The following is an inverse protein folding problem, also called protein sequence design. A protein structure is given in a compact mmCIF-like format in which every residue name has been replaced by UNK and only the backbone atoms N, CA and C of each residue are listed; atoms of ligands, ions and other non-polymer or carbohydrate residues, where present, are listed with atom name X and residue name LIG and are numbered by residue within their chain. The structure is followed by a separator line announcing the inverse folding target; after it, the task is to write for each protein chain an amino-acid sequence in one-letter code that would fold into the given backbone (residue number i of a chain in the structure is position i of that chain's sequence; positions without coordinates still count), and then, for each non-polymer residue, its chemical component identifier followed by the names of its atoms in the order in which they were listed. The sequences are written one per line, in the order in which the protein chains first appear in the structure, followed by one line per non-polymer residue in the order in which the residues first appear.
data_IF_193092372475
#
_entry.id   IF_193092372475
#
_cell.length_a   1.000
_cell.length_b   1.000
_cell.length_c   1.000
_cell.angle_alpha   90.00
_cell.angle_beta   90.00
_cell.angle_gamma   90.00
#
_symmetry.space_group_name_H-M   'P 1'
#
loop_
_entity.id
_entity.type
_entity.pdbx_description
1 polymer ?
#
# COMPACT_ATOMS: atom_id res chain seq x y z
N UNK A 1 -47.21 -52.77 -9.99
CA UNK A 1 -47.17 -51.38 -10.45
C UNK A 1 -46.33 -50.48 -9.44
N UNK A 2 -46.98 -50.74 -8.53
CA UNK A 2 -46.99 -49.77 -7.24
C UNK A 2 -45.65 -49.63 -6.36
N UNK A 3 -45.19 -51.08 -6.55
CA UNK A 3 -43.98 -51.56 -6.01
C UNK A 3 -42.88 -51.00 -6.28
N UNK A 4 -42.48 -51.29 -7.85
CA UNK A 4 -41.61 -50.67 -8.50
C UNK A 4 -41.35 -49.24 -8.51
N UNK A 5 -42.47 -48.14 -8.63
CA UNK A 5 -42.47 -46.99 -8.34
C UNK A 5 -42.29 -46.53 -7.22
N UNK A 6 -42.65 -47.13 -6.32
CA UNK A 6 -41.77 -46.96 -4.92
C UNK A 6 -40.55 -46.92 -4.68
N UNK A 7 -40.06 -48.11 -5.39
CA UNK A 7 -38.71 -48.84 -5.22
C UNK A 7 -37.64 -47.56 -6.25
N UNK A 8 -38.16 -47.36 -7.19
CA UNK A 8 -37.58 -46.15 -8.09
C UNK A 8 -37.56 -44.98 -7.54
N UNK A 9 -38.20 -44.32 -6.61
CA UNK A 9 -38.90 -43.31 -6.32
C UNK A 9 -37.68 -43.10 -4.69
N UNK A 10 -37.37 -44.26 -3.87
CA UNK A 10 -36.48 -44.41 -3.09
C UNK A 10 -35.34 -44.15 -3.93
N UNK A 11 -34.88 -44.56 -4.56
CA UNK A 11 -33.78 -44.67 -5.62
C UNK A 11 -33.10 -43.69 -5.85
N UNK A 12 -33.71 -42.61 -6.67
CA UNK A 12 -33.87 -41.51 -6.66
C UNK A 12 -33.49 -40.50 -5.55
N UNK A 13 -33.78 -40.36 -4.11
CA UNK A 13 -34.12 -39.78 -3.12
C UNK A 13 -33.12 -40.04 -2.56
N UNK A 14 -32.66 -41.20 -2.88
CA UNK A 14 -31.20 -41.42 -2.48
C UNK A 14 -29.95 -41.26 -3.01
N UNK A 15 -30.01 -40.66 -4.20
CA UNK A 15 -29.13 -40.25 -5.35
C UNK A 15 -28.80 -39.17 -4.90
N UNK A 16 -30.05 -38.27 -4.90
CA UNK A 16 -30.00 -36.73 -4.66
C UNK A 16 -29.31 -36.26 -3.51
N UNK A 17 -29.70 -36.98 -2.58
CA UNK A 17 -29.31 -36.62 -0.83
C UNK A 17 -28.00 -36.70 -1.26
N UNK A 18 -27.35 -37.92 -1.98
CA UNK A 18 -25.62 -38.32 -1.76
C UNK A 18 -25.57 -37.20 -2.25
N UNK A 19 -26.30 -37.07 -3.77
CA UNK A 19 -25.74 -35.63 -4.74
C UNK A 19 -25.42 -34.60 -3.78
N UNK A 20 -26.28 -34.04 -2.68
CA UNK A 20 -26.69 -32.87 -2.22
C UNK A 20 -25.17 -33.05 -0.74
N UNK A 21 -25.11 -33.95 0.11
CA UNK A 21 -24.03 -34.26 0.88
C UNK A 21 -22.54 -34.03 -0.09
N UNK A 22 -22.58 -34.23 -1.05
CA UNK A 22 -21.33 -34.34 -1.42
C UNK A 22 -20.74 -32.98 -2.47
N UNK A 23 -21.71 -32.04 -2.57
CA UNK A 23 -21.80 -30.71 -2.51
C UNK A 23 -21.71 -29.49 -1.77
N UNK A 24 -21.78 -30.62 -0.05
CA UNK A 24 -21.81 -29.57 1.17
C UNK A 24 -20.33 -30.19 1.39
N UNK A 25 -19.80 -31.62 0.91
CA UNK A 25 -18.83 -31.63 1.75
C UNK A 25 -17.00 -30.68 1.61
N UNK A 26 -17.12 -29.89 0.78
CA UNK A 26 -16.56 -28.86 0.42
C UNK A 26 -16.31 -27.52 1.52
N UNK A 27 -17.22 -27.40 1.86
CA UNK A 27 -17.24 -26.12 2.84
C UNK A 27 -17.09 -26.91 4.20
N UNK A 28 -16.95 -28.08 4.28
CA UNK A 28 -16.10 -28.15 5.61
C UNK A 28 -14.75 -29.07 5.63
N UNK A 29 -14.59 -29.76 4.24
CA UNK A 29 -13.48 -30.56 4.09
C UNK A 29 -12.37 -29.61 3.73
N UNK A 30 -12.65 -28.83 2.80
CA UNK A 30 -11.48 -27.53 1.77
C UNK A 30 -11.15 -26.64 2.60
N UNK A 31 -9.59 -26.54 2.64
CA UNK A 31 -9.14 -25.58 3.35
C UNK A 31 -8.26 -24.81 2.41
N UNK A 32 -9.01 -24.83 1.68
CA UNK A 32 -8.68 -23.89 0.62
C UNK A 32 -8.23 -21.86 0.44
N UNK A 33 -7.53 -21.66 -0.35
CA UNK A 33 -7.64 -20.14 0.23
C UNK A 33 -9.12 -19.10 0.44
N UNK A 34 -8.28 -18.43 1.36
CA UNK A 34 -9.69 -18.04 1.55
C UNK A 34 -9.93 -16.25 1.43
N UNK A 35 -9.90 -16.43 -0.01
CA UNK A 35 -9.85 -15.00 -0.78
C UNK A 35 -11.49 -14.22 -1.18
N UNK A 36 -11.31 -13.39 -1.54
CA UNK A 36 -12.79 -12.76 -1.92
C UNK A 36 -13.57 -13.58 -2.86
N UNK A 37 -13.55 -13.50 -4.00
CA UNK A 37 -13.65 -14.68 -5.00
C UNK A 37 -14.64 -16.04 -4.23
N UNK A 38 -13.56 -16.88 -3.75
CA UNK A 38 -13.80 -18.01 -3.31
C UNK A 38 -14.83 -18.09 -2.01
N UNK A 39 -14.78 -17.09 -1.34
CA UNK A 39 -15.93 -17.04 -0.49
C UNK A 39 -17.29 -16.27 -0.78
N UNK A 40 -17.53 -15.62 -2.03
CA UNK A 40 -18.72 -15.38 -2.26
C UNK A 40 -18.97 -16.63 -2.96
N UNK A 41 -18.33 -17.57 -4.21
CA UNK A 41 -18.86 -18.34 -4.42
C UNK A 41 -19.18 -19.46 -3.69
N UNK A 42 -19.09 -19.90 -2.30
CA UNK A 42 -19.52 -20.54 -1.39
C UNK A 42 -20.45 -20.20 -0.75
N UNK A 43 -20.72 -19.09 -0.16
CA UNK A 43 -22.23 -18.35 0.13
C UNK A 43 -23.01 -18.66 -1.45
N UNK A 44 -23.28 -18.48 -2.79
CA UNK A 44 -23.65 -18.52 -3.56
C UNK A 44 -24.26 -20.33 -3.33
N UNK A 45 -23.19 -21.09 -3.35
CA UNK A 45 -23.49 -22.30 -2.42
C UNK A 45 -23.88 -22.65 -2.07
N UNK A 46 -24.20 -21.95 -0.84
CA UNK A 46 -25.21 -22.30 0.47
C UNK A 46 -26.30 -22.01 0.08
N UNK A 47 -26.54 -21.00 -0.27
CA UNK A 47 -27.69 -20.72 -0.87
C UNK A 47 -28.38 -21.83 -1.79
N UNK A 48 -27.82 -22.22 -2.37
CA UNK A 48 -28.54 -23.53 -3.60
C UNK A 48 -28.94 -24.18 -2.38
N UNK A 49 -27.96 -25.01 -1.91
CA UNK A 49 -27.91 -26.15 -1.28
C UNK A 49 -29.02 -25.99 0.46
N UNK A 50 -29.06 -24.58 0.59
CA UNK A 50 -30.48 -24.75 1.14
C UNK A 50 -31.64 -24.63 0.80
N UNK A 51 -32.20 -23.92 -0.60
CA UNK A 51 -33.11 -24.50 -1.24
C UNK A 51 -33.50 -26.00 -1.45
N UNK A 52 -32.47 -26.45 -1.74
CA UNK A 52 -32.67 -28.01 -2.04
C UNK A 52 -32.80 -28.41 -1.18
N UNK A 53 -32.53 -28.48 -0.35
CA UNK A 53 -32.41 -29.15 1.16
C UNK A 53 -33.70 -28.69 2.05
N UNK A 54 -34.68 -27.99 1.57
CA UNK A 54 -35.92 -27.72 2.25
C UNK A 54 -36.72 -28.65 1.35
N UNK A 55 -36.38 -29.02 -0.18
CA UNK A 55 -37.46 -30.32 -1.11
C UNK A 55 -36.62 -31.43 -0.25
N UNK A 56 -35.41 -31.67 -0.19
CA UNK A 56 -35.36 -33.05 0.14
C UNK A 56 -35.72 -33.75 1.52
N UNK A 57 -36.01 -32.23 1.91
CA UNK A 57 -36.42 -33.26 3.60
C UNK A 57 -37.68 -33.53 3.57
N UNK A 58 -38.78 -33.26 2.75
CA UNK A 58 -40.20 -33.80 2.39
C UNK A 58 -39.45 -34.96 1.53
N UNK A 59 -38.79 -35.29 0.69
CA UNK A 59 -38.80 -36.63 0.14
C UNK A 59 -38.02 -37.68 0.52
N UNK A 60 -36.97 -37.38 1.71
CA UNK A 60 -36.38 -38.24 2.84
C UNK A 60 -37.59 -39.08 3.12
N UNK A 61 -38.29 -38.35 4.05
CA UNK A 61 -39.61 -39.33 4.46
C UNK A 61 -39.80 -41.00 3.44
N UNK A 62 -39.59 -41.13 2.51
CA UNK A 62 -39.80 -42.11 1.34
C UNK A 62 -38.73 -43.09 1.88
N UNK A 63 -37.74 -42.97 2.69
CA UNK A 63 -36.03 -43.46 2.70
C UNK A 63 -36.47 -44.66 4.17
N UNK A 64 -35.71 -45.54 3.90
CA UNK A 64 -35.92 -46.94 4.92
C UNK A 64 -34.79 -46.07 5.95
N UNK A 65 -35.67 -45.66 7.37
CA UNK A 65 -34.54 -45.40 8.16
C UNK A 65 -33.33 -46.59 8.49
N UNK A 66 -33.59 -48.07 8.48
CA UNK A 66 -32.72 -48.37 9.55
C UNK A 66 -31.50 -48.90 8.29
N UNK A 67 -31.98 -48.65 6.96
CA UNK A 67 -30.98 -49.11 5.89
C UNK A 67 -30.37 -47.94 5.30
N UNK A 68 -30.65 -46.81 5.28
CA UNK A 68 -30.29 -45.13 5.05
C UNK A 68 -29.47 -44.12 6.19
N UNK A 69 -29.45 -44.86 7.37
CA UNK A 69 -29.77 -44.32 8.67
C UNK A 69 -28.08 -43.56 8.61
N UNK A 70 -26.98 -43.83 7.73
CA UNK A 70 -26.18 -42.89 7.70
C UNK A 70 -26.26 -41.55 7.04
N UNK A 71 -27.00 -41.83 6.27
CA UNK A 71 -27.06 -40.99 5.05
C UNK A 71 -28.57 -40.24 5.52
N UNK A 72 -28.99 -40.43 6.16
CA UNK A 72 -30.02 -39.48 6.64
C UNK A 72 -29.60 -38.81 7.78
N UNK A 73 -28.88 -39.48 8.81
CA UNK A 73 -28.09 -38.45 9.84
C UNK A 73 -26.87 -37.25 9.46
N UNK A 74 -26.00 -37.65 8.83
CA UNK A 74 -25.50 -36.88 7.85
C UNK A 74 -25.74 -35.63 7.37
N UNK A 75 -26.85 -35.93 6.19
CA UNK A 75 -28.04 -35.03 5.68
C UNK A 75 -28.32 -33.82 6.86
N UNK A 76 -29.08 -34.44 8.02
CA UNK A 76 -29.63 -33.97 9.10
C UNK A 76 -28.31 -33.00 9.50
N UNK A 77 -27.14 -33.78 9.94
CA UNK A 77 -26.25 -32.87 10.87
C UNK A 77 -25.57 -31.74 9.42
N UNK A 78 -25.80 -31.68 8.39
CA UNK A 78 -25.37 -30.84 7.27
C UNK A 78 -25.99 -29.62 7.38
N UNK A 79 -27.49 -30.18 7.32
CA UNK A 79 -28.30 -28.59 7.22
C UNK A 79 -28.21 -27.97 8.26
N UNK A 80 -28.25 -28.43 9.41
CA UNK A 80 -28.16 -27.88 10.54
C UNK A 80 -26.80 -26.77 11.08
N UNK A 81 -25.36 -27.62 10.08
CA UNK A 81 -24.44 -26.53 9.84
C UNK A 81 -24.84 -25.28 8.61
N UNK A 82 -25.12 -25.67 8.01
CA UNK A 82 -25.38 -24.45 7.01
C UNK A 82 -25.55 -23.10 7.31
N UNK A 83 -26.12 -22.76 8.15
CA UNK A 83 -26.42 -21.53 9.05
C UNK A 83 -25.40 -21.17 10.22
N UNK A 84 -24.45 -21.76 10.67
CA UNK A 84 -23.25 -21.30 10.73
C UNK A 84 -21.95 -21.34 10.05
N UNK A 85 -21.65 -22.06 8.91
CA UNK A 85 -20.89 -21.69 7.83
C UNK A 85 -21.31 -20.51 7.25
N UNK A 86 -22.63 -20.39 7.26
CA UNK A 86 -23.03 -19.04 6.58
C UNK A 86 -22.51 -17.83 7.86
N UNK A 87 -22.93 -17.98 8.64
CA UNK A 87 -22.48 -17.05 9.73
C UNK A 87 -20.83 -16.54 8.99
N UNK A 88 -20.18 -17.81 9.44
CA UNK A 88 -18.55 -17.40 9.59
C UNK A 88 -18.29 -16.35 7.92
N UNK A 89 -18.78 -17.26 7.00
CA UNK A 89 -18.06 -16.57 5.64
C UNK A 89 -18.22 -15.20 5.29
N UNK A 90 -19.99 -15.13 5.84
CA UNK A 90 -20.40 -13.58 5.47
C UNK A 90 -19.22 -12.41 6.78
N UNK A 91 -18.95 -13.26 8.01
CA UNK A 91 -18.05 -12.71 8.71
C UNK A 91 -16.47 -12.14 8.23
N UNK A 92 -16.05 -13.23 7.73
CA UNK A 92 -14.94 -13.22 6.86
C UNK A 92 -14.79 -12.38 5.84
N UNK A 93 -15.67 -12.10 5.14
CA UNK A 93 -16.05 -11.59 4.11
C UNK A 93 -16.20 -9.79 4.23
N UNK A 94 -16.67 -9.82 5.86
CA UNK A 94 -16.59 -8.21 6.28
C UNK A 94 -15.11 -7.99 6.87
N UNK A 95 -14.31 -8.95 6.74
CA UNK A 95 -12.47 -8.63 6.51
C UNK A 95 -11.99 -8.49 5.38
N UNK A 96 -12.47 -8.84 4.20
CA UNK A 96 -12.07 -9.30 2.93
C UNK A 96 -12.53 -7.71 2.32
N UNK A 97 -13.81 -7.92 2.67
CA UNK A 97 -14.46 -6.17 1.69
C UNK A 97 -15.30 -5.49 2.84
N UNK A 98 -15.12 -4.45 3.60
CA UNK A 98 -15.36 -3.87 4.29
C UNK A 98 -16.49 -2.58 3.56
N UNK A 99 -17.36 -2.87 4.34
CA UNK A 99 -18.94 -2.19 3.71
C UNK A 99 -19.99 -2.75 3.01
N UNK A 100 -19.51 -4.37 2.04
CA UNK A 100 -20.24 -5.19 1.64
C UNK A 100 -21.53 -5.54 2.25
N UNK A 101 -22.89 -4.88 1.42
CA UNK A 101 -24.21 -5.37 1.35
C UNK A 101 -24.13 -6.93 2.24
N UNK A 102 -23.88 -7.60 1.52
CA UNK A 102 -23.90 -9.28 2.17
C UNK A 102 -22.88 -9.85 3.48
N UNK A 103 -22.05 -9.06 3.45
CA UNK A 103 -21.25 -9.05 4.26
C UNK A 103 -22.13 -8.94 6.18
N UNK A 104 -21.64 -9.81 6.75
CA UNK A 104 -22.10 -9.46 8.30
C UNK A 104 -20.89 -9.00 9.10
N UNK A 105 -21.05 -7.93 9.71
CA UNK A 105 -20.14 -7.33 10.77
C UNK A 105 -19.99 -8.16 11.73
N UNK A 106 -18.18 -8.26 11.86
CA UNK A 106 -17.58 -8.85 13.41
C UNK A 106 -18.25 -7.85 14.49
N UNK A 107 -18.96 -8.27 15.04
CA UNK A 107 -19.70 -7.35 16.13
C UNK A 107 -18.69 -7.38 17.43
N UNK A 108 -18.24 -8.47 18.21
CA UNK A 108 -17.54 -8.25 18.92
C UNK A 108 -16.02 -8.07 18.53
N UNK A 109 -15.50 -8.01 17.70
CA UNK A 109 -14.32 -7.68 17.44
C UNK A 109 -14.33 -5.91 17.38
N UNK A 110 -15.88 -5.50 16.77
CA UNK A 110 -16.27 -3.97 16.77
C UNK A 110 -16.45 -3.34 18.18
N UNK A 111 -17.01 -4.40 19.07
CA UNK A 111 -17.03 -3.89 20.40
C UNK A 111 -15.81 -3.82 21.29
N UNK A 112 -14.55 -4.97 20.95
CA UNK A 112 -13.42 -5.19 21.58
C UNK A 112 -12.80 -3.70 20.94
N UNK A 113 -12.61 -3.13 19.78
CA UNK A 113 -12.10 -1.98 19.28
C UNK A 113 -12.19 -0.72 20.03
N UNK A 114 -14.34 -0.92 20.45
CA UNK A 114 -14.39 0.61 20.86
C UNK A 114 -14.54 0.40 22.20
N UNK A 115 -14.39 -1.05 23.03
CA UNK A 115 -13.81 -0.79 24.31
C UNK A 115 -12.12 -0.45 24.09
N UNK A 116 -11.42 -1.11 23.21
CA UNK A 116 -10.23 -0.52 23.48
C UNK A 116 -9.96 0.85 23.14
N UNK A 117 -10.97 1.23 22.46
CA UNK A 117 -11.14 3.23 22.17
C UNK A 117 -11.46 3.67 23.60
N UNK A 118 -12.92 3.39 24.43
CA UNK A 118 -12.99 4.04 25.43
C UNK A 118 -11.93 3.91 26.49
N UNK A 119 -11.09 2.97 26.37
CA UNK A 119 -10.20 2.95 27.41
C UNK A 119 -8.65 3.23 27.16
N UNK A 120 -8.61 4.21 25.74
CA UNK A 120 -7.33 4.75 25.58
C UNK A 120 -7.67 6.78 25.76
N UNK A 121 -9.57 6.69 25.46
CA UNK A 121 -9.85 8.01 25.83
C UNK A 121 -9.52 7.94 27.45
N UNK A 122 -10.16 6.84 28.09
CA UNK A 122 -10.33 7.53 29.62
C UNK A 122 -8.74 7.52 29.74
N UNK A 123 -7.33 7.02 29.49
CA UNK A 123 -6.09 6.75 30.13
C UNK A 123 -5.80 8.33 29.41
N UNK A 124 -5.96 9.29 28.76
CA UNK A 124 -5.90 10.01 27.66
C UNK A 124 -4.98 10.30 26.56
N UNK A 125 -4.98 8.88 26.05
CA UNK A 125 -4.34 8.55 24.83
C UNK A 125 -5.84 8.49 23.72
N UNK A 126 -5.60 9.89 22.85
CA UNK A 126 -6.22 9.91 21.71
C UNK A 126 -6.65 8.92 20.84
N UNK A 127 -7.64 8.80 20.88
CA UNK A 127 -8.00 7.33 20.07
C UNK A 127 -8.49 7.98 18.77
N UNK A 128 -9.07 8.55 18.13
CA UNK A 128 -9.02 9.20 16.96
C UNK A 128 -7.51 9.48 17.01
N UNK A 129 -6.77 8.79 16.03
CA UNK A 129 -5.31 9.71 15.92
C UNK A 129 -5.71 10.89 15.45
N UNK A 130 -5.63 11.64 16.51
CA UNK A 130 -4.74 13.15 16.25
C UNK A 130 -3.61 12.69 15.57
N UNK A 131 -3.50 12.89 14.59
CA UNK A 131 -2.44 13.24 13.74
C UNK A 131 -2.49 14.49 14.12
N UNK A 132 -1.12 14.57 14.82
CA UNK A 132 -0.57 15.66 16.14
C UNK A 132 -0.88 16.70 15.31
N UNK A 133 -0.61 17.87 15.71
CA UNK A 133 -0.15 19.10 15.39
C UNK A 133 0.89 18.73 14.68
N UNK A 134 1.52 17.25 14.23
CA UNK A 134 2.95 16.92 13.40
C UNK A 134 2.27 15.72 13.08
N UNK A 135 2.88 15.71 11.62
CA UNK A 135 2.72 14.12 10.84
C UNK A 135 4.10 14.19 9.82
N UNK A 136 5.11 12.83 10.79
CA UNK A 136 6.19 12.27 10.35
C UNK A 136 5.63 11.23 9.21
N UNK A 137 6.66 11.10 8.07
CA UNK A 137 6.92 10.46 7.27
C UNK A 137 7.64 9.68 6.61
N UNK A 138 8.45 8.78 6.46
CA UNK A 138 9.58 8.67 5.45
C UNK A 138 8.96 8.28 4.00
N UNK A 139 9.33 9.24 3.22
CA UNK A 139 8.75 9.49 1.66
C UNK A 139 9.88 8.41 0.74
N UNK A 140 11.49 8.58 0.63
CA UNK A 140 11.76 7.49 0.05
C UNK A 140 12.97 6.99 0.57
N UNK A 141 13.10 5.48 0.86
CA UNK A 141 14.70 5.16 1.42
C UNK A 141 15.63 5.11 1.00
N UNK A 142 17.51 5.36 1.13
CA UNK A 142 18.33 5.38 0.60
C UNK A 142 18.77 4.37 -0.58
N UNK A 143 18.75 4.60 -2.10
CA UNK A 143 19.09 3.84 -2.55
C UNK A 143 20.83 3.98 -2.68
N UNK A 144 21.82 2.98 -1.96
CA UNK A 144 22.75 2.56 -1.46
C UNK A 144 23.65 2.67 -3.08
N UNK A 145 22.88 1.68 -3.74
CA UNK A 145 23.84 0.97 -4.91
C UNK A 145 24.17 2.55 -6.03
N UNK A 146 23.06 3.48 -6.21
CA UNK A 146 23.20 4.51 -7.15
C UNK A 146 24.15 5.32 -6.36
N UNK A 147 23.90 5.48 -5.37
CA UNK A 147 24.91 6.35 -4.47
C UNK A 147 26.08 6.20 -4.47
N UNK A 148 26.68 5.05 -3.93
CA UNK A 148 28.44 4.80 -4.44
C UNK A 148 28.70 4.53 -6.20
N UNK A 149 27.86 4.35 -6.72
CA UNK A 149 27.82 4.36 -8.75
C UNK A 149 28.21 5.78 -8.61
N UNK A 150 27.67 6.48 -8.19
CA UNK A 150 28.01 8.49 -8.36
C UNK A 150 29.13 8.50 -7.51
N UNK A 151 29.42 8.18 -6.46
CA UNK A 151 29.98 8.78 -5.86
C UNK A 151 32.00 8.12 -6.29
N UNK A 152 32.11 6.93 -6.85
CA UNK A 152 32.80 6.60 -7.79
C UNK A 152 33.11 7.05 -8.96
N UNK A 153 32.09 7.33 -9.46
CA UNK A 153 32.64 8.42 -10.48
C UNK A 153 32.70 9.80 -10.05
N UNK A 154 32.20 10.59 -9.32
CA UNK A 154 32.63 11.54 -8.51
C UNK A 154 33.89 12.07 -8.81
N UNK A 155 34.61 10.90 -7.76
CA UNK A 155 35.72 10.89 -7.69
C UNK A 155 36.85 10.88 -8.14
N UNK A 156 36.82 9.56 -9.16
CA UNK A 156 37.17 9.87 -10.80
C UNK A 156 37.41 10.38 -11.43
N UNK A 157 36.06 11.31 -11.83
CA UNK A 157 36.36 12.69 -12.81
C UNK A 157 36.56 14.14 -12.24
N UNK A 158 36.91 14.36 -10.60
CA UNK A 158 37.49 15.15 -9.96
C UNK A 158 39.13 14.93 -10.40
N UNK A 159 39.47 13.73 -9.57
CA UNK A 159 41.09 13.50 -9.36
C UNK A 159 41.50 13.01 -11.15
N UNK A 160 40.81 13.11 -11.97
CA UNK A 160 40.97 13.21 -13.26
C UNK A 160 41.31 14.62 -13.69
N UNK A 161 39.97 14.90 -13.29
CA UNK A 161 40.23 16.96 -13.62
C UNK A 161 41.18 17.76 -13.02
N UNK A 162 41.65 17.15 -12.05
CA UNK A 162 42.60 17.68 -11.02
C UNK A 162 44.41 17.27 -11.29
N UNK A 163 44.44 16.15 -11.43
CA UNK A 163 45.42 16.00 -12.40
C UNK A 163 46.21 15.97 -13.74
N UNK A 164 44.87 16.00 -14.56
CA UNK A 164 45.08 17.09 -15.71
C UNK A 164 45.33 18.66 -16.08
N UNK A 165 44.32 19.08 -14.91
CA UNK A 165 44.68 20.95 -14.60
C UNK A 165 45.90 21.13 -14.54
N UNK A 166 46.44 19.77 -13.37
CA UNK A 166 48.25 20.09 -13.00
C UNK A 166 49.03 20.27 -13.80
N UNK A 167 48.46 19.10 -15.06
CA UNK A 167 49.77 19.21 -16.03
C UNK A 167 49.51 20.36 -16.87
N UNK A 168 48.80 20.58 -17.07
CA UNK A 168 48.34 21.69 -18.48
C UNK A 168 48.36 22.55 -18.07
N UNK A 169 48.21 22.71 -16.78
CA UNK A 169 48.68 24.35 -16.14
C UNK A 169 49.81 24.64 -16.13
N UNK A 170 50.79 23.53 -15.26
CA UNK A 170 51.91 23.44 -15.57
C UNK A 170 52.69 23.48 -16.75
N UNK A 171 52.18 22.67 -17.44
CA UNK A 171 52.54 22.84 -18.89
C UNK A 171 52.96 24.28 -19.83
N UNK A 172 51.63 24.36 -19.50
CA UNK A 172 51.80 26.29 -20.59
C UNK A 172 52.22 27.15 -19.44
N UNK A 173 52.30 27.09 -17.78
CA UNK A 173 53.01 28.12 -17.56
C UNK A 173 54.50 28.26 -17.49
N UNK A 174 54.81 27.23 -17.85
CA UNK A 174 56.40 27.60 -18.95
C UNK A 174 56.69 28.08 -20.49
N UNK A 175 55.43 28.24 -20.59
CA UNK A 175 55.65 29.16 -22.26
C UNK A 175 54.58 30.06 -22.54
N UNK A 176 53.62 30.45 -21.54
CA UNK A 176 52.67 31.37 -21.38
C UNK A 176 52.52 32.67 -20.20
N UNK A 177 53.32 31.98 -19.02
CA UNK A 177 53.22 32.48 -17.88
C UNK A 177 52.54 32.40 -17.31
N UNK A 178 52.18 33.30 -16.04
CA UNK A 178 50.74 33.48 -15.52
C UNK A 178 49.34 33.46 -15.81
N UNK A 179 49.82 33.91 -17.50
CA UNK A 179 48.13 33.43 -18.17
C UNK A 179 47.90 32.35 -18.27
N UNK A 180 48.35 30.93 -18.35
CA UNK A 180 48.11 30.10 -18.09
C UNK A 180 46.88 29.69 -17.11
N UNK A 181 46.93 30.89 -15.90
CA UNK A 181 45.98 30.51 -14.89
C UNK A 181 45.14 30.45 -15.21
N UNK A 182 44.31 31.77 -16.53
CA UNK A 182 43.24 31.56 -17.00
C UNK A 182 42.51 30.38 -17.08
N UNK A 183 43.34 29.26 -17.71
CA UNK A 183 42.62 27.73 -17.61
C UNK A 183 42.17 26.95 -16.16
N UNK A 184 42.03 27.80 -15.57
CA UNK A 184 41.44 27.52 -14.05
C UNK A 184 40.33 27.67 -14.49
N UNK A 185 39.74 28.60 -15.05
CA UNK A 185 37.98 28.61 -15.67
C UNK A 185 37.54 27.65 -16.39
N UNK A 186 38.51 27.16 -17.07
CA UNK A 186 37.92 26.41 -18.07
C UNK A 186 37.95 25.13 -17.40
N UNK A 187 38.43 24.78 -16.16
CA UNK A 187 38.43 23.54 -15.30
C UNK A 187 37.38 23.61 -14.60
N UNK A 188 37.03 24.63 -14.40
CA UNK A 188 35.91 24.79 -13.28
C UNK A 188 34.67 24.63 -13.66
N UNK A 189 34.44 24.59 -15.15
CA UNK A 189 33.04 24.08 -15.42
C UNK A 189 33.38 22.38 -14.99
N UNK A 190 34.76 21.80 -15.21
CA UNK A 190 34.49 20.57 -15.08
C UNK A 190 34.42 20.06 -13.72
N UNK A 191 35.12 21.06 -12.75
CA UNK A 191 34.93 20.95 -11.36
C UNK A 191 33.05 20.67 -11.09
N UNK A 192 32.82 21.90 -11.73
CA UNK A 192 31.34 22.04 -11.41
C UNK A 192 29.89 20.80 -11.51
N UNK A 193 30.63 19.99 -12.75
CA UNK A 193 30.26 18.56 -12.95
C UNK A 193 30.43 17.65 -12.20
N UNK A 194 31.70 17.56 -11.10
CA UNK A 194 31.92 16.30 -10.65
C UNK A 194 31.17 17.00 -9.03
N UNK A 195 31.23 18.41 -8.46
CA UNK A 195 30.30 18.42 -7.55
C UNK A 195 28.89 18.22 -7.30
N UNK A 196 28.42 18.30 -8.86
CA UNK A 196 27.14 18.08 -9.28
C UNK A 196 26.59 16.00 -9.02
N UNK A 197 27.90 15.70 -9.40
CA UNK A 197 27.66 14.12 -8.94
C UNK A 197 27.68 13.77 -7.67
N UNK A 198 28.47 14.52 -6.88
CA UNK A 198 28.75 14.40 -5.62
C UNK A 198 27.55 14.82 -5.03
N UNK A 199 27.02 15.82 -5.41
CA UNK A 199 25.31 16.28 -4.50
C UNK A 199 24.10 15.05 -5.12
N UNK A 200 24.39 14.51 -6.28
CA UNK A 200 23.47 13.31 -6.91
C UNK A 200 23.94 11.87 -5.88
N UNK A 201 25.03 11.87 -5.75
CA UNK A 201 25.32 10.60 -4.46
C UNK A 201 24.78 10.79 -3.61
N UNK A 202 25.01 12.03 -2.80
CA UNK A 202 24.46 12.59 -1.76
C UNK A 202 22.89 12.03 -1.94
N UNK A 203 22.01 12.78 -2.69
CA UNK A 203 20.64 12.86 -2.51
C UNK A 203 20.27 11.41 -2.92
N UNK A 204 21.09 10.81 -3.59
CA UNK A 204 20.47 8.93 -4.18
C UNK A 204 20.81 7.87 -2.38
N UNK A 205 21.70 8.44 -2.01
CA UNK A 205 21.90 7.84 -0.71
C UNK A 205 21.42 8.15 0.66
N UNK A 206 21.10 9.39 0.65
CA UNK A 206 20.13 10.10 2.06
C UNK A 206 18.58 9.20 1.75
N UNK A 207 18.23 8.80 3.12
CA UNK A 207 16.52 8.68 3.87
C UNK A 207 16.02 10.14 3.22
N UNK A 208 14.93 10.42 2.70
CA UNK A 208 13.94 11.41 2.85
C UNK A 208 12.73 10.94 4.05
N UNK A 209 13.11 12.11 4.33
CA UNK A 209 11.73 11.84 5.51
C UNK A 209 11.23 13.38 5.67
N UNK A 210 9.67 13.41 5.77
CA UNK A 210 9.24 14.70 5.69
C UNK A 210 8.52 14.37 6.97
N UNK A 211 8.46 16.42 7.57
CA UNK A 211 7.57 16.34 8.97
C UNK A 211 6.69 17.46 8.40
N UNK A 212 5.58 17.30 8.31
CA UNK A 212 4.08 18.09 8.80
C UNK A 212 3.68 18.34 10.06
N UNK A 213 3.64 19.73 10.21
CA UNK A 213 3.36 20.90 11.28
C UNK A 213 2.66 21.90 11.19
N UNK A 214 1.45 21.98 11.35
CA UNK A 214 0.28 23.09 10.36
C UNK A 214 0.03 23.11 8.89
N UNK A 215 0.66 24.21 8.32
CA UNK A 215 0.95 24.51 7.22
C UNK A 215 2.13 24.28 6.65
N UNK A 216 3.48 24.08 7.83
CA UNK A 216 4.59 23.86 7.22
C UNK A 216 5.11 22.24 6.49
N UNK A 217 5.45 22.62 5.82
CA UNK A 217 6.65 21.07 5.05
C UNK A 217 7.99 21.48 5.27
N UNK A 218 8.55 20.60 6.74
CA UNK A 218 10.05 20.27 6.47
C UNK A 218 10.35 18.98 5.57
N UNK A 219 11.37 18.99 5.10
CA UNK A 219 11.42 17.78 4.19
C UNK A 219 13.00 17.69 4.88
N UNK A 220 13.39 16.62 5.62
CA UNK A 220 14.45 16.20 5.97
C UNK A 220 14.99 14.94 5.26
N UNK A 221 16.60 15.03 4.51
CA UNK A 221 17.50 14.30 3.70
C UNK A 221 18.51 14.05 4.68
N UNK A 222 18.67 12.77 5.72
CA UNK A 222 19.47 11.93 6.41
C UNK A 222 20.56 11.39 5.78
N UNK A 223 21.83 11.39 5.69
CA UNK A 223 23.13 10.26 5.36
C UNK A 223 23.74 10.38 6.10
N UNK A 224 23.77 9.22 6.81
CA UNK A 224 25.10 8.90 8.59
C UNK A 224 24.40 10.53 9.73
N UNK A 225 25.56 11.17 9.79
CA UNK A 225 25.53 12.21 10.82
C UNK A 225 25.30 13.75 10.13
N UNK A 226 25.27 13.47 8.45
CA UNK A 226 24.35 14.67 8.14
C UNK A 226 23.25 14.56 7.45
N UNK A 227 22.58 15.82 7.59
CA UNK A 227 21.11 16.19 8.00
C UNK A 227 21.22 17.86 7.19
N UNK A 228 20.30 17.38 6.01
CA UNK A 228 19.57 18.55 4.92
C UNK A 228 18.18 18.60 5.30
N UNK A 229 17.82 20.10 5.93
CA UNK A 229 16.58 20.59 5.80
C UNK A 229 16.12 21.67 5.06
N UNK A 230 14.75 21.24 4.65
CA UNK A 230 14.39 22.28 3.62
C UNK A 230 13.03 22.70 4.21
N UNK A 231 12.74 23.63 4.23
CA UNK A 231 10.88 24.41 4.85
C UNK A 231 10.72 24.86 3.98
N UNK A 232 9.21 24.19 3.71
CA UNK A 232 7.95 24.93 2.71
C UNK A 232 7.32 25.26 3.24
N UNK A 233 6.33 26.23 2.92
CA UNK A 233 4.55 26.30 3.65
C UNK A 233 3.44 25.70 2.17
N UNK A 234 2.87 25.07 3.02
CA UNK A 234 1.78 24.27 1.98
C UNK A 234 0.72 25.22 1.73
N UNK A 235 -0.09 25.17 0.76
CA UNK A 235 -1.09 25.66 0.40
C UNK A 235 -2.25 24.54 0.82
N UNK A 236 -2.87 24.94 1.54
CA UNK A 236 -3.90 24.15 2.62
C UNK A 236 -5.12 23.73 1.63
N UNK A 237 -5.03 24.57 0.56
CA UNK A 237 -6.63 24.50 -0.56
C UNK A 237 -6.21 23.35 -1.83
N UNK A 238 -5.12 22.55 -1.55
CA UNK A 238 -4.63 22.20 -2.51
C UNK A 238 -4.01 20.82 -2.12
N UNK A 239 -4.69 19.43 -2.59
CA UNK A 239 -4.10 17.84 -2.08
C UNK A 239 -3.15 17.89 -2.55
N UNK A 240 -2.25 16.73 -2.33
CA UNK A 240 -1.67 15.81 -2.46
C UNK A 240 -2.52 15.12 -3.72
N UNK A 241 -1.36 15.21 -4.65
CA UNK A 241 -1.62 13.87 -6.11
C UNK A 241 -0.46 13.47 -6.49
N UNK A 242 -0.77 11.70 -6.88
CA UNK A 242 0.54 11.49 -7.51
C UNK A 242 0.29 11.79 -9.03
N UNK A 243 1.44 12.01 -9.49
CA UNK A 243 2.07 12.53 -11.04
C UNK A 243 3.23 11.96 -11.16
N UNK A 244 3.67 12.65 -12.62
CA UNK A 244 5.21 12.04 -13.16
C UNK A 244 5.16 13.62 -12.95
N UNK A 245 6.99 13.94 -11.95
CA UNK A 245 7.73 14.71 -11.75
C UNK A 245 8.74 14.74 -12.38
N UNK A 246 9.74 16.00 -12.65
CA UNK A 246 10.57 15.89 -12.92
C UNK A 246 11.98 15.74 -11.67
N UNK A 247 12.54 14.35 -11.75
CA UNK A 247 13.67 14.37 -10.96
C UNK A 247 14.39 15.22 -10.95
N UNK A 248 15.04 15.96 -9.77
CA UNK A 248 15.64 17.42 -9.39
C UNK A 248 16.95 15.81 -9.73
N UNK A 249 17.58 15.77 -10.59
CA UNK A 249 19.19 15.64 -11.23
C UNK A 249 19.39 17.21 -11.89
N UNK A 250 20.52 17.44 -11.53
CA UNK A 250 21.31 18.62 -12.56
C UNK A 250 20.90 18.53 -13.80
N UNK A 251 20.06 19.67 -14.88
CA UNK A 251 19.39 19.33 -16.07
C UNK A 251 21.09 19.46 -16.65
N UNK A 252 21.07 18.27 -17.14
CA UNK A 252 22.58 17.76 -17.73
C UNK A 252 21.82 17.26 -19.38
N UNK A 253 22.38 17.63 -20.92
CA UNK A 253 21.96 17.22 -21.58
C UNK A 253 20.44 15.97 -22.26
N UNK A 254 19.83 17.14 -23.20
CA UNK A 254 19.58 16.38 -24.14
C UNK A 254 18.38 15.34 -24.36
N UNK A 255 18.42 14.15 -23.81
CA UNK A 255 17.62 13.60 -23.55
C UNK A 255 16.27 13.78 -22.64
N UNK A 256 15.17 14.32 -22.69
CA UNK A 256 13.74 14.61 -22.37
C UNK A 256 13.83 14.21 -20.60
N UNK A 257 12.71 15.14 -20.24
CA UNK A 257 12.32 15.02 -18.60
C UNK A 257 12.24 13.58 -18.57
N UNK A 258 13.43 13.14 -17.52
CA UNK A 258 13.27 12.12 -16.24
C UNK A 258 12.45 11.89 -15.64
N UNK A 259 10.93 11.84 -16.20
CA UNK A 259 9.70 11.93 -15.39
C UNK A 259 9.90 10.56 -14.26
N UNK A 260 9.59 10.63 -13.33
CA UNK A 260 9.55 9.86 -12.40
C UNK A 260 8.16 10.14 -11.56
N UNK A 261 7.43 9.01 -10.82
CA UNK A 261 5.91 9.06 -10.38
C UNK A 261 6.60 9.25 -9.28
N UNK A 262 5.86 10.73 -8.27
CA UNK A 262 6.19 11.22 -7.28
C UNK A 262 4.81 11.66 -6.40
N UNK A 263 4.76 12.22 -5.02
CA UNK A 263 3.88 12.81 -4.74
C UNK A 263 4.07 14.17 -4.89
N UNK A 264 2.78 14.90 -5.46
CA UNK A 264 3.20 16.35 -5.69
C UNK A 264 2.16 16.72 -4.96
N UNK A 265 2.76 18.17 -4.11
CA UNK A 265 2.44 18.57 -3.14
C UNK A 265 2.19 20.43 -3.87
N UNK A 266 1.58 21.01 -3.22
CA UNK A 266 1.83 22.77 -3.83
C UNK A 266 2.15 23.45 -2.55
N UNK A 267 3.36 24.37 -2.98
CA UNK A 267 3.33 25.77 -1.84
C UNK A 267 2.38 26.95 -2.04
N UNK A 268 2.73 27.61 -0.83
CA UNK A 268 1.83 28.80 -0.91
C UNK A 268 1.71 29.09 -2.28
N UNK A 269 2.95 29.65 -2.80
CA UNK A 269 3.48 30.61 -3.91
C UNK A 269 3.06 29.67 -5.55
N UNK A 270 2.11 28.59 -5.22
CA UNK A 270 1.76 27.70 -6.49
C UNK A 270 3.05 26.80 -6.98
N UNK A 271 3.94 26.72 -6.46
CA UNK A 271 4.74 25.93 -6.85
C UNK A 271 4.98 24.67 -6.32
N UNK A 272 4.66 23.39 -7.14
CA UNK A 272 4.88 21.88 -7.19
C UNK A 272 6.49 21.41 -5.68
N UNK A 273 5.93 20.63 -4.98
CA UNK A 273 6.93 20.23 -4.29
C UNK A 273 6.26 18.33 -4.22
N UNK A 274 7.85 17.74 -5.12
CA UNK A 274 7.74 16.65 -5.40
C UNK A 274 8.99 15.72 -4.48
N UNK A 275 8.25 14.92 -4.19
CA UNK A 275 8.44 13.80 -2.80
C UNK A 275 8.23 12.63 -3.30
N UNK A 276 9.00 11.33 -2.67
CA UNK A 276 8.35 10.10 -2.62
C UNK A 276 9.34 9.04 -4.13
N UNK A 277 10.14 9.60 -4.74
CA UNK A 277 10.52 9.43 -6.28
C UNK A 277 11.32 8.03 -6.36
N UNK A 278 11.59 7.63 -4.86
CA UNK A 278 11.97 6.17 -4.86
C UNK A 278 11.46 5.00 -3.83
N UNK A 279 10.02 5.30 -4.05
CA UNK A 279 9.08 4.81 -3.50
C UNK A 279 7.74 3.59 -4.11
N UNK A 280 7.62 2.27 -3.79
CA UNK A 280 6.82 1.95 -4.40
C UNK A 280 5.35 2.59 -4.72
N UNK A 281 4.81 2.09 -6.09
CA UNK A 281 3.18 2.68 -6.11
C UNK A 281 2.63 2.62 -4.70
N UNK A 282 2.00 1.45 -4.33
CA UNK A 282 1.08 1.16 -3.07
C UNK A 282 1.84 2.12 -1.87
N UNK A 283 2.95 2.09 -1.73
CA UNK A 283 3.28 3.28 -0.65
C UNK A 283 3.03 4.85 -0.81
N UNK A 284 3.05 4.63 -2.56
CA UNK A 284 2.90 6.44 -2.35
C UNK A 284 1.11 6.58 -2.66
N UNK A 285 0.57 5.61 -2.68
CA UNK A 285 -0.76 6.03 -2.55
C UNK A 285 -1.31 6.03 -1.11
N UNK A 286 -0.58 5.31 -0.30
CA UNK A 286 -0.68 5.22 1.48
C UNK A 286 -0.48 6.78 1.88
N UNK A 287 1.02 7.01 1.25
CA UNK A 287 1.44 8.60 1.86
C UNK A 287 0.53 9.41 1.48
N UNK A 288 -0.06 9.55 0.06
CA UNK A 288 -0.66 10.59 -0.59
C UNK A 288 -2.41 10.43 0.28
N UNK A 289 -2.67 9.45 0.68
CA UNK A 289 -4.14 9.18 1.59
C UNK A 289 -3.76 9.99 2.95
N UNK A 290 -2.32 9.56 3.54
CA UNK A 290 -1.96 9.81 5.17
C UNK A 290 -2.16 12.07 5.06
N UNK A 291 -1.47 12.10 3.69
CA UNK A 291 -0.75 13.50 3.68
C UNK A 291 -2.50 14.45 3.40
N UNK A 292 -3.25 13.35 2.33
CA UNK A 292 -4.37 14.29 2.36
C UNK A 292 -5.24 14.46 3.60
N UNK A 293 -5.56 13.21 4.56
CA UNK A 293 -6.14 13.82 5.72
C UNK A 293 -5.56 14.21 6.90
N UNK A 294 -4.07 14.85 6.72
CA UNK A 294 -3.87 15.42 7.00
C UNK A 294 -3.95 17.02 6.97
N UNK A 295 -4.08 17.25 5.41
CA UNK A 295 -4.30 18.79 4.93
C UNK A 295 -6.28 18.99 5.74
N UNK A 296 -6.93 17.68 5.23
CA UNK A 296 -8.57 18.27 5.56
C UNK A 296 -8.48 18.55 7.32
N UNK A 297 -7.58 17.87 7.67
CA UNK A 297 -8.25 18.05 9.91
C UNK A 297 -7.57 19.51 9.63
N UNK A 298 -6.30 20.07 9.29
CA UNK A 298 -5.54 21.08 9.46
C UNK A 298 -6.56 22.60 8.79
N UNK A 299 -7.10 22.04 7.91
CA UNK A 299 -8.36 23.27 7.26
C UNK A 299 -9.52 23.55 7.98
N UNK A 300 -9.83 22.03 8.05
CA UNK A 300 -11.25 21.91 9.15
C UNK A 300 -10.92 22.69 11.11
N UNK A 301 -10.29 22.23 11.24
CA UNK A 301 -9.42 23.38 12.16
C UNK A 301 -8.90 24.56 12.30
N UNK A 302 -8.53 24.89 11.00
CA UNK A 302 -8.65 26.52 10.92
C UNK A 302 -9.76 27.51 10.64
N UNK A 303 -11.07 26.38 9.98
CA UNK A 303 -12.52 27.13 9.53
C UNK A 303 -12.94 27.27 10.98
N UNK A 304 -12.71 26.30 11.86
CA UNK A 304 -13.49 26.37 13.38
C UNK A 304 -12.73 27.75 14.53
N UNK A 305 -11.78 28.08 13.98
CA UNK A 305 -10.98 29.13 14.78
C UNK A 305 -11.48 30.35 14.37
N UNK A 306 -12.51 31.00 13.34
CA UNK A 306 -12.53 32.18 12.65
C UNK A 306 -14.16 32.43 13.01
#
# INVERSE_FOLDING_TARGET
MAEQEYLHQQTRTREDLNSWVARFAPLVMDSGPFDEPTTRHRLELIQNLKEEADILQLDKATLDPTNDHELLSTFDAAKGQLGSIEFDLRKHLSRLSPGDPESRPDLDALQERLAETAAKIEVGVSTTSQMGSRLDLVTSPPNIGAAMGMLIFALGWNGFTTFHATLMIGGMYKAFGVAAFALLLFYAIFFSVGFAMFWGAFLAGAEESIELEGDQLTIKRKLFRFTHRKKHTLDLDTFARIGMAERTQLKNSERGPNLAKAIILTDDNGRPINLGFSTTDARRDEYCKKINLYIQAQKAARTDSI
#
